data_IF_695021981620
#
_entry.id   IF_695021981620
#
_cell.length_a   1.000
_cell.length_b   1.000
_cell.length_c   1.000
_cell.angle_alpha   90.00
_cell.angle_beta   90.00
_cell.angle_gamma   90.00
#
_symmetry.space_group_name_H-M   'P 1'
#
loop_
_entity.id
_entity.type
_entity.pdbx_description
1 polymer ?
#
# COMPACT_ATOMS: atom_id res chain seq x y z
N UNK A 1 -9.42 46.22 38.81
CA UNK A 1 -8.35 45.02 37.77
C UNK A 1 -8.54 45.63 36.10
N UNK A 2 -7.19 45.63 35.50
CA UNK A 2 -7.28 46.84 34.44
C UNK A 2 -7.42 45.77 33.35
N UNK A 3 -8.52 46.30 32.20
CA UNK A 3 -9.15 45.52 31.32
C UNK A 3 -7.92 44.70 30.12
N UNK A 4 -6.62 45.33 30.36
CA UNK A 4 -5.76 44.34 29.88
C UNK A 4 -5.26 43.02 30.48
N UNK A 5 -5.36 42.75 31.67
CA UNK A 5 -4.91 41.69 32.12
C UNK A 5 -6.24 40.56 32.21
N UNK A 6 -7.90 40.85 31.70
CA UNK A 6 -8.72 39.95 31.07
C UNK A 6 -8.41 39.43 29.43
N UNK A 7 -8.39 40.74 28.61
CA UNK A 7 -7.33 40.08 27.39
C UNK A 7 -6.56 38.74 27.71
N UNK A 8 -5.89 39.18 27.98
CA UNK A 8 -4.47 38.37 28.46
C UNK A 8 -4.79 37.32 28.63
N UNK A 9 -5.75 36.71 29.26
CA UNK A 9 -6.61 35.62 30.10
C UNK A 9 -7.71 34.83 28.86
N UNK A 10 -7.73 35.67 28.04
CA UNK A 10 -8.80 35.30 26.60
C UNK A 10 -8.02 35.11 25.85
N UNK A 11 -6.75 35.53 25.46
CA UNK A 11 -5.43 34.90 24.22
C UNK A 11 -5.35 33.71 24.78
N UNK A 12 -4.92 33.02 26.17
CA UNK A 12 -4.03 31.91 26.72
C UNK A 12 -5.41 31.03 26.24
N UNK A 13 -6.47 31.10 26.70
CA UNK A 13 -7.74 30.01 26.78
C UNK A 13 -7.76 29.37 25.00
N UNK A 14 -7.70 30.47 24.24
CA UNK A 14 -8.06 29.99 22.97
C UNK A 14 -6.32 28.89 22.13
N UNK A 15 -5.33 28.36 22.86
CA UNK A 15 -4.07 28.29 22.75
C UNK A 15 -4.14 26.59 23.28
N UNK A 16 -5.96 26.25 23.82
CA UNK A 16 -5.65 25.35 24.64
C UNK A 16 -6.24 23.46 23.84
N UNK A 17 -6.77 24.02 22.94
CA UNK A 17 -7.15 22.71 22.29
C UNK A 17 -6.72 22.39 20.69
N UNK A 18 -5.74 22.42 20.49
CA UNK A 18 -5.55 21.99 19.08
C UNK A 18 -5.02 20.34 19.13
N UNK A 19 -6.12 19.66 19.64
CA UNK A 19 -6.11 17.53 19.26
C UNK A 19 -6.01 17.74 17.78
N UNK A 20 -4.80 17.64 17.80
CA UNK A 20 -4.53 17.03 16.49
C UNK A 20 -5.01 15.86 16.37
N UNK A 21 -5.97 15.44 14.93
CA UNK A 21 -6.55 14.11 14.86
C UNK A 21 -5.62 13.66 13.99
N UNK A 22 -4.67 12.60 14.31
CA UNK A 22 -3.70 11.79 13.82
C UNK A 22 -4.73 11.13 12.59
N UNK A 23 -4.41 11.56 10.92
CA UNK A 23 -5.03 11.03 9.87
C UNK A 23 -4.49 9.93 9.34
N UNK A 24 -4.84 8.80 9.70
CA UNK A 24 -4.40 7.27 9.14
C UNK A 24 -4.88 8.14 7.62
N UNK A 25 -3.33 7.64 7.07
CA UNK A 25 -3.65 7.00 5.88
C UNK A 25 -3.78 5.97 4.99
N UNK A 26 -4.65 5.67 4.65
CA UNK A 26 -4.94 4.31 4.16
C UNK A 26 -3.97 3.01 3.53
N UNK A 27 -4.00 2.33 3.57
CA UNK A 27 -3.22 1.57 2.29
C UNK A 27 -3.55 1.71 1.09
N UNK A 28 -2.85 2.42 -0.47
CA UNK A 28 -3.60 2.27 -1.73
C UNK A 28 -2.36 0.74 -2.38
N UNK A 29 -3.18 0.16 -3.14
CA UNK A 29 -2.74 -0.67 -4.18
C UNK A 29 -2.86 0.10 -5.68
N UNK A 30 -1.58 0.09 -6.05
CA UNK A 30 -1.32 0.50 -7.49
C UNK A 30 -0.94 -0.82 -8.62
N UNK A 31 -1.49 -0.51 -9.87
CA UNK A 31 -0.85 -1.63 -10.73
C UNK A 31 -0.88 -1.10 -12.15
N UNK A 32 0.60 -0.79 -12.46
CA UNK A 32 0.88 0.23 -13.49
C UNK A 32 0.56 1.85 -13.77
N UNK A 33 0.20 1.92 -12.49
CA UNK A 33 -0.14 3.95 -12.18
C UNK A 33 -1.44 3.94 -12.04
N UNK A 34 -2.23 2.45 -11.90
CA UNK A 34 -4.04 2.62 -11.53
C UNK A 34 -3.95 2.28 -10.46
N UNK A 35 -4.91 2.64 -9.14
CA UNK A 35 -5.72 2.61 -8.12
C UNK A 35 -6.39 1.24 -8.20
N UNK A 36 -6.12 -0.01 -7.67
CA UNK A 36 -6.73 -1.32 -7.29
C UNK A 36 -7.51 -1.31 -6.00
N UNK A 37 -7.64 -0.03 -5.25
CA UNK A 37 -7.94 -0.25 -3.87
C UNK A 37 -8.97 -1.19 -3.43
N UNK A 38 -10.10 -2.02 -4.32
CA UNK A 38 -11.01 -2.58 -3.97
C UNK A 38 -10.69 -4.23 -4.04
N UNK A 39 -8.92 -4.46 -4.47
CA UNK A 39 -8.39 -5.74 -3.86
C UNK A 39 -8.39 -5.83 -2.65
N UNK A 40 -7.74 -4.87 -1.81
CA UNK A 40 -6.95 -4.49 -0.66
C UNK A 40 -8.20 -5.56 -0.11
N UNK A 41 -7.94 -6.59 0.79
CA UNK A 41 -8.76 -7.41 1.94
C UNK A 41 -8.40 -6.29 2.97
N UNK A 42 -9.24 -5.92 4.01
CA UNK A 42 -9.71 -5.39 4.70
C UNK A 42 -8.67 -4.12 5.23
N UNK A 43 -9.27 -3.21 4.02
CA UNK A 43 -8.58 -2.01 3.71
C UNK A 43 -9.04 -1.16 5.14
N UNK A 44 -9.86 -0.91 5.49
CA UNK A 44 -10.05 -0.28 6.74
C UNK A 44 -10.15 -0.70 7.78
N UNK A 45 -9.35 -0.21 9.12
CA UNK A 45 -8.86 -1.12 10.11
C UNK A 45 -9.74 -0.71 11.25
N UNK A 46 -9.94 -2.05 12.09
CA UNK A 46 -11.38 -2.15 12.84
C UNK A 46 -10.54 -1.65 14.38
N UNK A 47 -10.68 -0.41 14.34
CA UNK A 47 -10.21 -0.17 15.69
C UNK A 47 -11.14 -0.70 17.05
N UNK A 48 -10.71 -0.45 18.37
CA UNK A 48 -11.68 -0.49 19.99
C UNK A 48 -11.66 -1.89 20.52
N UNK A 49 -12.26 -2.21 21.62
CA UNK A 49 -12.48 -3.30 22.60
C UNK A 49 -12.92 -4.19 21.93
N UNK A 50 -11.61 -5.36 21.14
CA UNK A 50 -12.18 -6.03 21.02
C UNK A 50 -12.23 -6.83 19.75
N UNK A 51 -11.96 -5.76 18.67
CA UNK A 51 -11.70 -6.11 17.34
C UNK A 51 -10.33 -6.64 17.25
N UNK A 52 -9.85 -6.54 15.55
CA UNK A 52 -9.17 -8.09 15.08
C UNK A 52 -7.54 -7.07 15.43
N UNK A 53 -7.66 -5.62 14.99
CA UNK A 53 -6.49 -4.60 15.03
C UNK A 53 -6.40 -4.11 17.18
N UNK A 54 -7.56 -4.23 17.78
CA UNK A 54 -7.63 -3.72 18.90
C UNK A 54 -7.80 -1.98 19.07
N UNK A 55 -6.93 -1.72 20.44
CA UNK A 55 -6.71 -0.33 20.29
C UNK A 55 -5.40 0.17 19.59
N UNK A 56 -4.89 -0.79 19.16
CA UNK A 56 -3.59 -0.38 18.35
C UNK A 56 -3.56 0.44 17.43
N UNK A 57 -2.67 1.02 16.68
CA UNK A 57 -2.83 2.44 15.12
C UNK A 57 -1.42 1.26 15.09
N UNK A 58 -2.00 0.57 14.22
CA UNK A 58 -0.53 0.49 13.39
C UNK A 58 -0.51 0.99 12.29
N UNK A 59 0.60 1.19 10.99
CA UNK A 59 1.05 2.13 10.05
C UNK A 59 0.59 0.97 9.21
N UNK A 60 0.63 1.73 7.78
CA UNK A 60 -0.15 0.96 6.82
C UNK A 60 0.68 0.88 5.49
N UNK A 61 0.55 0.10 4.65
CA UNK A 61 1.46 -0.58 3.83
C UNK A 61 0.95 -0.14 2.44
N UNK A 62 1.38 0.48 1.57
CA UNK A 62 1.30 0.97 0.08
C UNK A 62 2.19 -0.05 -0.73
N UNK A 63 1.45 -0.21 -1.44
CA UNK A 63 1.99 -1.83 -2.77
C UNK A 63 1.57 -1.00 -4.05
N UNK A 64 2.68 -0.79 -4.89
CA UNK A 64 2.79 -0.66 -6.67
C UNK A 64 3.38 -2.07 -7.43
N UNK A 65 2.55 -2.77 -7.71
CA UNK A 65 2.69 -3.41 -9.02
C UNK A 65 3.44 -2.84 -10.93
N UNK A 66 4.17 -3.32 -10.09
CA UNK A 66 5.48 -2.12 -11.92
C UNK A 66 4.88 -3.48 -13.08
N UNK A 67 5.45 -4.63 -12.59
CA UNK A 67 4.76 -5.80 -13.65
C UNK A 67 3.90 -6.92 -12.45
N UNK A 68 3.38 -7.42 -13.31
CA UNK A 68 2.09 -8.26 -13.52
C UNK A 68 2.07 -9.34 -14.70
N UNK A 69 2.24 -10.41 -14.97
CA UNK A 69 2.36 -11.55 -15.84
C UNK A 69 2.02 -13.31 -15.16
N UNK A 70 1.77 -13.92 -15.93
CA UNK A 70 1.29 -15.25 -15.81
C UNK A 70 3.04 -15.63 -15.27
N UNK A 71 4.07 -15.41 -15.54
CA UNK A 71 5.58 -16.07 -15.21
C UNK A 71 6.48 -14.85 -14.46
N UNK A 72 5.83 -13.80 -14.13
CA UNK A 72 7.01 -12.39 -13.59
C UNK A 72 5.85 -11.48 -12.42
N UNK A 73 6.27 -11.31 -11.87
CA UNK A 73 5.95 -10.19 -10.79
C UNK A 73 6.96 -9.47 -10.22
N UNK A 74 6.94 -8.07 -9.95
CA UNK A 74 7.60 -6.91 -9.86
C UNK A 74 6.62 -5.63 -9.12
N UNK A 75 7.29 -5.01 -8.38
CA UNK A 75 6.73 -3.88 -7.31
C UNK A 75 7.60 -3.07 -6.78
N UNK A 76 6.54 -2.03 -5.85
CA UNK A 76 7.58 -1.75 -4.72
C UNK A 76 6.75 -1.60 -3.33
N UNK A 77 7.26 -1.88 -2.18
CA UNK A 77 6.53 -1.67 -1.15
C UNK A 77 6.71 -0.38 -0.43
N UNK A 78 5.75 0.68 -0.23
CA UNK A 78 6.06 1.87 0.64
C UNK A 78 5.32 1.80 2.10
N UNK A 79 5.78 3.00 2.64
CA UNK A 79 4.81 3.35 3.80
C UNK A 79 3.67 4.22 3.60
N UNK A 80 2.57 4.05 3.92
CA UNK A 80 1.19 4.73 3.58
C UNK A 80 1.02 5.84 3.42
N UNK A 81 1.63 6.21 4.55
CA UNK A 81 1.76 8.01 5.09
C UNK A 81 2.57 8.64 4.66
N UNK A 82 4.12 8.06 4.73
CA UNK A 82 5.42 9.16 4.03
C UNK A 82 5.68 9.27 2.65
N UNK A 83 5.11 7.88 2.10
CA UNK A 83 5.54 7.31 0.39
C UNK A 83 6.96 6.74 0.70
N UNK A 84 8.07 6.63 1.61
CA UNK A 84 9.03 6.09 1.50
C UNK A 84 8.99 4.38 1.47
N UNK A 85 9.85 4.09 0.42
CA UNK A 85 10.38 2.79 0.19
C UNK A 85 10.40 2.02 1.55
N UNK A 86 10.04 1.14 1.58
CA UNK A 86 10.00 -0.03 3.00
C UNK A 86 11.06 -1.38 2.23
N UNK A 87 12.36 -1.06 2.75
CA UNK A 87 13.43 -2.44 2.98
C UNK A 87 12.95 -3.20 3.54
N UNK A 88 13.92 -4.74 3.07
CA UNK A 88 13.62 -5.61 3.92
C UNK A 88 12.45 -6.39 4.55
N UNK A 89 10.66 -5.97 3.40
CA UNK A 89 9.69 -6.16 3.96
C UNK A 89 9.53 -7.65 3.14
N UNK A 90 8.66 -8.41 3.90
CA UNK A 90 8.97 -9.93 3.16
C UNK A 90 7.19 -9.95 2.57
N UNK A 91 7.37 -10.20 1.44
CA UNK A 91 6.22 -10.26 0.22
C UNK A 91 6.22 -11.81 0.13
N UNK A 92 4.90 -12.04 -0.01
CA UNK A 92 4.75 -13.30 0.22
C UNK A 92 3.39 -13.67 -1.22
N UNK A 93 3.55 -14.53 -2.51
CA UNK A 93 2.70 -14.61 -3.56
C UNK A 93 2.53 -15.81 -3.32
N UNK A 94 1.12 -15.70 -3.53
CA UNK A 94 0.07 -17.14 -3.55
C UNK A 94 -0.09 -17.62 -4.84
N UNK A 95 0.57 -18.70 -5.52
CA UNK A 95 0.17 -18.90 -7.04
C UNK A 95 -0.99 -19.80 -6.91
N UNK A 96 -1.89 -19.21 -8.38
CA UNK A 96 -3.34 -20.17 -8.63
C UNK A 96 -3.63 -21.92 -8.65
N UNK A 97 -1.87 -22.70 -8.93
CA UNK A 97 -2.02 -23.68 -8.72
C UNK A 97 -2.02 -24.24 -7.03
N UNK A 98 -1.66 -23.72 -6.38
CA UNK A 98 -2.13 -24.17 -4.65
C UNK A 98 -0.53 -24.50 -4.32
N UNK A 99 0.48 -24.08 -5.28
CA UNK A 99 2.20 -24.69 -5.07
C UNK A 99 1.91 -23.90 -3.73
N UNK A 100 3.18 -24.15 -2.94
CA UNK A 100 3.38 -23.37 -1.88
C UNK A 100 3.98 -21.85 -2.34
N UNK A 101 3.48 -20.87 -1.78
CA UNK A 101 3.64 -19.38 -1.43
C UNK A 101 5.15 -19.27 -1.58
N UNK A 102 5.42 -18.32 -2.20
CA UNK A 102 7.04 -17.90 -2.41
C UNK A 102 7.34 -16.98 -1.57
N UNK A 103 8.18 -16.54 -1.42
CA UNK A 103 8.56 -15.57 -0.21
C UNK A 103 9.87 -14.70 -0.81
N UNK A 104 9.83 -13.62 -0.99
CA UNK A 104 10.62 -12.53 -1.60
C UNK A 104 10.80 -11.68 -0.76
N UNK A 105 11.80 -10.89 -0.69
CA UNK A 105 12.42 -9.90 0.35
C UNK A 105 12.82 -8.64 -0.68
N UNK A 106 12.17 -7.21 -0.25
CA UNK A 106 12.04 -5.96 -0.64
C UNK A 106 13.79 -5.69 -0.50
N UNK A 107 14.24 -5.04 -1.60
CA UNK A 107 15.62 -4.88 -1.77
C UNK A 107 16.17 -3.15 -0.78
N UNK A 108 17.19 -2.79 -1.13
CA UNK A 108 17.26 -1.40 -0.27
C UNK A 108 16.83 -0.25 -0.89
N UNK A 109 16.13 -0.57 -2.31
CA UNK A 109 15.17 0.81 -2.58
C UNK A 109 13.56 0.27 -2.94
N UNK A 110 13.10 -0.73 -1.43
CA UNK A 110 11.91 -1.46 -1.54
C UNK A 110 11.36 -2.10 -2.77
N UNK A 111 11.68 -2.61 -3.65
CA UNK A 111 11.85 -3.28 -4.49
C UNK A 111 12.04 -4.63 -4.50
N UNK A 112 10.92 -5.46 -5.10
CA UNK A 112 10.74 -7.01 -4.91
C UNK A 112 10.48 -7.10 -6.60
N UNK A 113 11.23 -8.54 -6.67
CA UNK A 113 10.62 -9.18 -8.38
C UNK A 113 10.52 -10.49 -7.82
N UNK A 114 9.69 -11.62 -8.77
CA UNK A 114 9.90 -12.92 -8.51
C UNK A 114 9.26 -13.65 -10.00
N UNK A 115 10.19 -14.47 -10.34
CA UNK A 115 9.43 -15.68 -11.24
C UNK A 115 8.87 -16.60 -10.82
N UNK A 116 7.80 -16.84 -11.20
CA UNK A 116 6.56 -17.81 -11.16
C UNK A 116 6.37 -18.78 -12.25
N UNK A 117 6.32 -19.93 -11.81
CA UNK A 117 5.73 -20.77 -12.67
C UNK A 117 3.99 -21.08 -12.78
N UNK A 118 3.10 -20.08 -12.32
CA UNK A 118 1.84 -19.81 -12.34
C UNK A 118 1.72 -18.41 -11.85
N UNK A 119 0.74 -18.23 -12.34
CA UNK A 119 -0.57 -16.94 -11.83
C UNK A 119 -0.84 -16.83 -10.74
N UNK A 120 -0.26 -15.61 -10.02
CA UNK A 120 -0.39 -15.32 -8.44
C UNK A 120 -1.84 -14.81 -8.25
N UNK A 121 -2.34 -15.04 -7.58
CA UNK A 121 -4.02 -15.02 -7.46
C UNK A 121 -4.32 -14.39 -6.00
N UNK A 122 -2.86 -13.88 -5.28
CA UNK A 122 -3.27 -13.42 -3.84
C UNK A 122 -1.77 -12.56 -3.20
N UNK A 123 -1.35 -11.79 -3.07
CA UNK A 123 0.20 -11.17 -2.70
C UNK A 123 -0.02 -10.63 -0.91
N UNK A 124 0.65 -10.44 -0.03
CA UNK A 124 1.30 -9.81 0.75
C UNK A 124 1.97 -9.81 1.48
N UNK A 125 2.26 -8.18 2.00
CA UNK A 125 3.38 -7.49 2.43
C UNK A 125 3.29 -7.56 4.25
N UNK A 126 4.58 -7.73 4.69
CA UNK A 126 4.29 -7.83 6.20
C UNK A 126 5.77 -7.24 6.48
N UNK A 127 5.74 -5.97 7.82
CA UNK A 127 6.87 -5.45 8.14
C UNK A 127 6.36 -5.43 9.68
N UNK A 128 7.57 -4.96 10.54
CA UNK A 128 7.44 -4.95 12.02
C UNK A 128 6.59 -3.66 12.21
N UNK A 129 5.54 -3.51 13.13
CA UNK A 129 4.64 -2.23 12.92
C UNK A 129 3.80 -1.98 12.21
N UNK A 130 3.62 -2.48 11.37
CA UNK A 130 2.89 -2.02 9.92
C UNK A 130 1.53 -3.25 10.03
N UNK A 131 0.38 -2.84 9.75
CA UNK A 131 -0.52 -3.81 9.52
C UNK A 131 -0.28 -4.66 8.42
N UNK A 132 -0.76 -5.81 8.44
CA UNK A 132 -0.57 -7.05 7.08
C UNK A 132 -1.37 -6.44 5.75
N UNK A 133 -0.47 -6.24 4.90
CA UNK A 133 -1.27 -5.96 3.39
C UNK A 133 -1.55 -7.40 2.75
N UNK A 134 -3.09 -7.42 1.86
CA UNK A 134 -2.83 -8.35 1.51
C UNK A 134 -4.02 -7.82 0.23
N UNK A 135 -3.20 -8.76 -0.39
CA UNK A 135 -4.77 -7.73 -1.77
C UNK A 135 -5.28 -9.07 -3.09
N UNK A 136 -5.97 -9.63 -3.05
CA UNK A 136 -6.95 -10.45 -4.07
C UNK A 136 -6.72 -10.04 -5.58
N UNK A 137 -5.78 -11.09 -6.19
CA UNK A 137 -5.51 -10.66 -7.63
C UNK A 137 -6.61 -11.51 -8.33
N UNK A 138 -7.57 -12.04 -8.29
CA UNK A 138 -8.36 -13.21 -9.17
C UNK A 138 -9.54 -12.61 -9.77
N UNK A 139 -9.52 -11.41 -9.48
CA UNK A 139 -10.62 -10.74 -10.17
C UNK A 139 -9.97 -9.08 -11.40
N UNK A 140 -7.96 -9.34 -11.31
CA UNK A 140 -7.71 -8.67 -12.61
C UNK A 140 -7.54 -9.50 -13.34
N UNK A 141 -7.98 -9.29 -14.87
CA UNK A 141 -7.75 -9.87 -15.96
C UNK A 141 -6.53 -9.38 -16.67
N UNK A 142 -5.83 -9.93 -16.32
CA UNK A 142 -4.36 -9.79 -17.19
C UNK A 142 -4.13 -9.22 -18.45
N UNK A 143 -5.03 -10.00 -18.93
CA UNK A 143 -5.35 -10.28 -21.01
C UNK A 143 -5.51 -8.83 -21.24
N UNK A 144 -6.11 -7.89 -20.49
CA UNK A 144 -6.14 -6.26 -20.61
C UNK A 144 -5.18 -5.49 -20.46
N UNK A 145 -4.18 -5.94 -19.88
CA UNK A 145 -3.12 -5.36 -19.55
C UNK A 145 -1.69 -5.22 -20.60
N UNK A 146 -2.14 -5.90 -21.75
CA UNK A 146 -0.83 -6.50 -22.48
C UNK A 146 -1.48 -5.56 -23.86
N UNK A 147 -2.00 -4.90 -24.17
CA UNK A 147 -2.78 -3.82 -25.28
C UNK A 147 -2.68 -2.62 -25.94
N UNK A 148 -1.77 -1.79 -25.01
CA UNK A 148 -1.27 -0.14 -24.94
C UNK A 148 0.16 -0.29 -25.05
N UNK A 149 1.10 -0.72 -25.45
CA UNK A 149 2.37 -0.67 -25.49
C UNK A 149 2.77 -0.62 -27.47
N UNK A 150 1.93 -0.84 -28.13
CA UNK A 150 1.97 -1.04 -30.02
C UNK A 150 1.68 0.00 -30.56
N UNK A 151 1.37 1.20 -30.65
CA UNK A 151 1.40 2.14 -31.02
C UNK A 151 2.30 3.41 -30.58
N UNK A 152 3.57 3.23 -31.11
CA UNK A 152 4.40 4.44 -31.18
C UNK A 152 5.57 3.69 -31.38
N UNK A 153 5.69 3.72 -32.84
CA UNK A 153 6.85 3.10 -33.80
C UNK A 153 6.59 3.25 -35.30
N UNK A 154 5.52 4.22 -35.65
CA UNK A 154 5.73 5.00 -36.77
C UNK A 154 6.94 6.03 -37.60
N UNK A 155 7.82 5.01 -37.67
CA UNK A 155 8.54 5.85 -38.68
C UNK A 155 8.64 6.44 -39.72
N UNK A 156 8.20 7.87 -40.62
CA UNK A 156 7.69 7.41 -41.60
C UNK A 156 8.85 7.20 -42.97
N UNK A 157 8.38 6.50 -43.62
CA UNK A 157 9.53 5.73 -44.98
C UNK A 157 10.16 7.06 -45.74
N UNK A 158 11.77 7.21 -45.55
CA UNK A 158 12.05 7.94 -46.69
C UNK A 158 12.05 7.60 -48.09
#
# INVERSE_FOLDING_TARGET
MKISTLLILFVLIQIGCISGRYSIQYSDFIVRGKKFNHLIERRIPDYGDGLRDGCVVLNEISMELEMLTEDIISGKVLDSTTKESMLFTKVRLFPSDKSRSIAVVTDSIGHFEAELSSKVIKIQAEYVGYRLFEADLTKIKQGKLLTRNKRQSGLPPS
#
